data_IF_513813626965
#
_entry.id   IF_513813626965
#
_cell.length_a   1.000
_cell.length_b   1.000
_cell.length_c   1.000
_cell.angle_alpha   90.00
_cell.angle_beta   90.00
_cell.angle_gamma   90.00
#
_symmetry.space_group_name_H-M   'P 1'
#
loop_
_entity.id
_entity.type
_entity.pdbx_description
1 polymer ?
#
# COMPACT_ATOMS: atom_id res chain seq x y z
N UNK A 1 16.10 12.49 -5.25
CA UNK A 1 15.32 11.37 -4.08
C UNK A 1 15.66 11.54 -2.87
N UNK A 2 17.10 12.45 -2.36
CA UNK A 2 17.37 12.63 -1.15
C UNK A 2 17.03 13.57 -0.28
N UNK A 3 16.23 14.04 -1.30
CA UNK A 3 15.26 14.86 -0.54
C UNK A 3 14.15 14.93 -0.33
N UNK A 4 13.92 13.64 -0.59
CA UNK A 4 12.39 12.92 -0.45
C UNK A 4 12.67 11.79 0.53
N UNK A 5 13.17 11.10 -0.02
CA UNK A 5 13.78 9.88 0.74
C UNK A 5 14.36 10.33 1.84
N UNK A 6 14.60 9.35 3.19
CA UNK A 6 15.73 9.41 4.00
C UNK A 6 16.94 7.96 3.66
N UNK A 7 17.77 8.15 2.71
CA UNK A 7 18.59 7.30 2.44
C UNK A 7 19.62 7.28 2.89
N UNK A 8 19.93 7.95 4.19
CA UNK A 8 20.88 8.28 5.29
C UNK A 8 20.15 6.83 5.70
N UNK A 9 19.28 6.51 6.62
CA UNK A 9 18.33 5.50 7.44
C UNK A 9 18.01 4.30 6.15
N UNK A 10 17.82 4.98 5.48
CA UNK A 10 17.60 3.80 4.11
C UNK A 10 18.23 3.20 3.20
N UNK A 11 19.64 2.86 2.81
CA UNK A 11 20.23 3.23 1.76
C UNK A 11 19.65 2.52 0.66
N UNK A 12 18.53 2.30 0.30
CA UNK A 12 18.41 1.95 -0.99
C UNK A 12 18.62 2.37 -2.70
N UNK A 13 19.12 3.69 -2.66
CA UNK A 13 20.02 3.94 -3.55
C UNK A 13 21.55 3.41 -4.02
N UNK A 14 21.81 2.21 -2.78
CA UNK A 14 22.98 1.79 -3.03
C UNK A 14 23.01 0.49 -2.99
N UNK A 15 22.37 -0.15 -4.51
CA UNK A 15 22.02 -1.58 -4.17
C UNK A 15 23.39 -2.49 -4.12
N UNK A 16 23.12 -3.15 -4.07
CA UNK A 16 24.47 -4.66 -3.18
C UNK A 16 25.64 -3.90 -2.77
N UNK A 17 25.33 -2.71 -2.23
CA UNK A 17 26.60 -2.85 -1.01
C UNK A 17 25.99 -4.11 0.25
N UNK A 18 27.03 -3.30 1.43
CA UNK A 18 26.82 -4.13 2.18
C UNK A 18 25.36 -3.95 3.07
N UNK A 19 25.64 -2.31 3.36
CA UNK A 19 24.20 -1.97 3.90
C UNK A 19 22.71 -1.92 3.20
N UNK A 20 22.83 -2.25 2.03
CA UNK A 20 21.89 -2.41 1.58
C UNK A 20 21.37 -3.96 1.18
N UNK A 21 22.41 -4.53 1.75
CA UNK A 21 22.17 -6.21 1.98
C UNK A 21 21.21 -6.47 3.20
N UNK A 22 22.07 -5.68 4.22
CA UNK A 22 21.40 -5.89 6.05
C UNK A 22 19.89 -4.92 5.58
N UNK A 23 19.46 -4.03 5.29
CA UNK A 23 18.24 -3.41 5.27
C UNK A 23 17.26 -5.03 4.70
N UNK A 24 17.75 -5.34 3.43
CA UNK A 24 16.76 -6.38 2.62
C UNK A 24 17.10 -7.59 3.86
N UNK A 25 17.83 -7.48 4.19
CA UNK A 25 17.80 -8.96 5.21
C UNK A 25 16.89 -9.00 6.60
N UNK A 26 16.84 -7.65 7.19
CA UNK A 26 16.08 -6.99 8.20
C UNK A 26 14.43 -7.34 8.26
N UNK A 27 14.08 -6.89 6.32
CA UNK A 27 12.86 -6.43 5.71
C UNK A 27 12.44 -7.62 5.40
N UNK A 28 12.99 -8.77 4.99
CA UNK A 28 12.54 -10.26 5.05
C UNK A 28 12.93 -10.75 6.41
N UNK A 29 13.33 -10.84 7.93
CA UNK A 29 13.13 -11.47 8.85
C UNK A 29 11.81 -10.41 9.28
N UNK A 30 11.82 -9.21 9.21
CA UNK A 30 10.34 -8.72 9.77
C UNK A 30 9.30 -9.20 8.85
N UNK A 31 8.93 -9.35 7.75
CA UNK A 31 7.89 -10.05 6.88
C UNK A 31 8.20 -11.67 7.20
N UNK A 32 8.97 -12.51 7.27
CA UNK A 32 9.11 -13.98 7.68
C UNK A 32 8.44 -14.07 8.99
N UNK A 33 8.63 -12.84 10.10
CA UNK A 33 8.06 -13.38 11.59
C UNK A 33 6.35 -12.20 11.87
N UNK A 34 6.17 -11.47 10.96
CA UNK A 34 5.22 -10.75 11.20
C UNK A 34 3.91 -10.39 9.76
N UNK A 35 4.65 -11.39 8.75
CA UNK A 35 3.53 -10.85 7.87
C UNK A 35 3.69 -9.57 6.91
N UNK A 36 4.78 -8.80 7.41
CA UNK A 36 4.95 -7.40 6.72
C UNK A 36 6.34 -7.24 7.14
N UNK A 37 6.78 -5.70 6.79
CA UNK A 37 7.94 -4.89 7.47
C UNK A 37 7.63 -3.50 7.17
N UNK A 38 8.31 -2.56 7.78
CA UNK A 38 7.61 -1.11 7.61
C UNK A 38 9.40 -0.29 7.83
N UNK A 39 9.05 0.92 6.93
CA UNK A 39 10.46 1.72 6.60
C UNK A 39 9.72 2.93 7.08
N UNK A 40 9.51 3.13 8.15
CA UNK A 40 9.32 3.94 9.38
C UNK A 40 9.80 5.43 9.47
N UNK A 41 9.21 6.56 8.20
CA UNK A 41 9.87 8.26 8.63
C UNK A 41 10.91 7.68 7.17
N UNK A 42 10.77 6.27 5.91
CA UNK A 42 11.42 6.69 4.74
C UNK A 42 11.08 8.35 3.95
N UNK A 43 9.78 8.41 4.01
CA UNK A 43 9.36 9.98 3.13
C UNK A 43 9.95 10.77 4.05
N UNK A 44 10.65 11.89 4.29
CA UNK A 44 11.29 12.79 5.14
C UNK A 44 9.79 13.65 5.15
N UNK A 45 9.46 14.54 6.15
CA UNK A 45 8.17 14.81 6.61
C UNK A 45 8.03 16.10 6.19
N UNK A 46 9.32 17.18 5.54
CA UNK A 46 9.16 17.66 4.84
C UNK A 46 8.69 17.48 3.15
N UNK A 47 9.12 16.46 2.51
CA UNK A 47 8.52 16.27 1.50
C UNK A 47 7.16 15.75 1.57
N UNK A 48 6.24 14.75 2.98
CA UNK A 48 5.66 14.22 2.80
C UNK A 48 4.30 15.94 3.13
N UNK A 49 5.13 16.50 3.80
CA UNK A 49 4.08 17.74 3.21
C UNK A 49 4.11 18.38 2.23
N UNK A 50 4.86 18.27 1.48
CA UNK A 50 4.39 18.56 0.15
C UNK A 50 3.84 17.65 -1.02
N UNK A 51 3.65 16.15 -0.49
CA UNK A 51 3.51 15.19 -1.31
C UNK A 51 1.92 15.36 -0.96
N UNK A 52 1.20 15.71 0.58
CA UNK A 52 -0.04 16.13 0.81
C UNK A 52 -0.79 17.31 0.09
N UNK A 53 0.60 18.35 0.21
CA UNK A 53 -0.60 19.65 -0.48
C UNK A 53 -0.58 19.52 -1.93
N UNK A 54 0.23 18.61 -2.82
CA UNK A 54 0.18 18.28 -4.13
C UNK A 54 -1.35 17.63 -4.22
N UNK A 55 -1.47 16.61 -3.22
CA UNK A 55 -2.93 15.22 -3.72
C UNK A 55 -3.90 15.80 -2.88
N UNK A 56 -4.26 16.95 -2.08
CA UNK A 56 -5.25 17.38 -1.26
C UNK A 56 -6.00 18.26 -2.49
N UNK A 57 -5.95 18.82 -3.30
CA UNK A 57 -6.62 19.45 -4.11
C UNK A 57 -7.08 18.81 -4.90
N UNK A 58 -6.40 17.34 -5.15
CA UNK A 58 -6.62 16.32 -6.31
C UNK A 58 -7.75 16.03 -5.76
N UNK A 59 -7.66 15.28 -4.38
CA UNK A 59 -8.57 14.71 -3.92
C UNK A 59 -9.76 15.15 -3.59
N UNK A 60 -9.78 16.54 -3.56
CA UNK A 60 -10.93 17.52 -3.04
C UNK A 60 -11.71 17.53 -4.75
N UNK A 61 -10.97 17.94 -6.05
CA UNK A 61 -11.81 18.12 -7.10
C UNK A 61 -12.39 16.46 -7.54
N UNK A 62 -10.97 15.67 -7.70
CA UNK A 62 -11.40 14.90 -9.04
C UNK A 62 -11.70 13.62 -7.88
N UNK A 63 -11.74 13.49 -7.06
CA UNK A 63 -11.82 11.90 -6.40
C UNK A 63 -13.24 11.42 -6.06
N UNK A 64 -13.57 10.30 -6.65
CA UNK A 64 -14.98 9.64 -7.47
C UNK A 64 -15.27 8.64 -5.16
N UNK A 65 -16.49 8.62 -5.40
CA UNK A 65 -16.66 7.81 -4.11
C UNK A 65 -16.84 6.27 -4.77
N UNK A 66 -15.69 5.94 -4.19
CA UNK A 66 -15.77 4.23 -3.88
C UNK A 66 -16.98 3.80 -2.92
N UNK A 67 -17.92 2.71 -3.85
CA UNK A 67 -18.66 2.14 -2.66
C UNK A 67 -18.62 0.67 -3.21
N UNK A 68 -18.23 -0.24 -1.97
CA UNK A 68 -18.79 -1.61 -2.80
C UNK A 68 -19.13 -2.62 -1.73
N UNK A 69 -20.18 -3.09 -1.74
CA UNK A 69 -20.74 -4.29 -1.00
C UNK A 69 -19.89 -5.33 -1.32
N UNK A 70 -18.97 -6.48 -0.17
CA UNK A 70 -18.33 -7.94 -0.39
C UNK A 70 -17.76 -7.90 0.75
N UNK A 71 -17.57 -9.21 0.53
CA UNK A 71 -17.36 -10.58 1.67
C UNK A 71 -15.73 -10.26 1.96
N UNK A 72 -15.10 -11.10 2.51
CA UNK A 72 -13.62 -10.84 2.95
C UNK A 72 -13.08 -12.06 1.42
N UNK A 73 -13.69 -12.80 0.76
CA UNK A 73 -13.58 -13.29 -0.29
C UNK A 73 -13.33 -12.90 -1.61
N UNK A 74 -14.10 -11.51 -1.65
CA UNK A 74 -14.64 -11.23 -3.25
C UNK A 74 -16.01 -11.92 -3.85
N UNK A 75 -16.30 -13.03 -3.22
CA UNK A 75 -16.96 -13.41 -3.74
C UNK A 75 -18.48 -14.26 -3.12
N UNK A 76 -19.32 -14.90 -4.69
CA UNK A 76 -21.02 -14.87 -4.23
C UNK A 76 -21.05 -16.21 -2.84
N UNK A 77 -20.15 -17.01 -3.91
CA UNK A 77 -20.47 -18.12 -3.26
C UNK A 77 -19.52 -18.94 -2.82
N UNK A 78 -19.18 -20.07 -1.91
CA UNK A 78 -17.93 -20.94 -1.90
C UNK A 78 -18.56 -22.01 -1.73
N UNK A 79 -18.02 -23.49 -2.54
CA UNK A 79 -18.70 -24.49 -3.28
C UNK A 79 -18.63 -25.16 -1.40
N UNK A 80 -19.30 -26.18 -0.72
CA UNK A 80 -19.84 -26.60 0.22
C UNK A 80 -20.07 -26.00 1.54
N UNK A 81 -20.47 -24.50 0.75
CA UNK A 81 -20.82 -23.59 2.40
C UNK A 81 -22.31 -23.42 1.66
N UNK A 82 -23.03 -23.09 2.84
CA UNK A 82 -24.19 -22.93 3.03
C UNK A 82 -24.08 -21.04 2.70
N UNK A 83 -25.34 -20.63 2.44
CA UNK A 83 -25.44 -19.18 1.82
C UNK A 83 -25.51 -18.13 2.62
N UNK A 84 -25.65 -18.46 3.78
CA UNK A 84 -25.99 -18.05 5.35
C UNK A 84 -24.82 -18.14 5.94
N UNK A 85 -23.75 -18.56 5.08
CA UNK A 85 -22.57 -18.57 6.53
C UNK A 85 -21.80 -17.35 6.87
N UNK A 86 -21.16 -17.40 7.72
CA UNK A 86 -20.58 -16.57 7.92
C UNK A 86 -19.34 -15.66 6.99
N UNK A 87 -19.00 -16.92 6.66
CA UNK A 87 -17.74 -16.18 5.76
C UNK A 87 -18.29 -15.65 4.46
N UNK A 88 -19.47 -15.56 4.17
CA UNK A 88 -20.12 -15.02 2.89
C UNK A 88 -20.73 -12.98 3.46
N UNK A 89 -20.83 -13.44 4.92
CA UNK A 89 -21.25 -12.27 5.29
C UNK A 89 -20.74 -11.19 4.53
N UNK A 90 -21.95 -10.17 4.11
CA UNK A 90 -21.43 -9.00 3.54
C UNK A 90 -20.87 -7.82 4.53
N UNK A 91 -20.01 -6.88 3.74
CA UNK A 91 -19.73 -5.19 4.39
C UNK A 91 -19.83 -4.54 3.66
N UNK A 92 -19.91 -2.92 3.87
CA UNK A 92 -19.82 -2.14 2.56
C UNK A 92 -18.43 -1.14 3.27
N UNK A 93 -17.54 -1.30 1.76
CA UNK A 93 -16.51 -0.48 1.86
C UNK A 93 -16.90 0.83 1.22
N UNK A 94 -16.29 1.73 2.22
CA UNK A 94 -16.80 3.19 1.66
C UNK A 94 -15.00 3.95 1.54
N UNK A 95 -15.07 4.66 0.63
CA UNK A 95 -13.67 5.33 0.47
C UNK A 95 -13.54 6.83 -1.05
N UNK A 96 -13.00 7.45 -0.42
CA UNK A 96 -12.89 8.57 -1.92
C UNK A 96 -11.49 8.10 -2.60
N UNK A 97 -11.26 8.05 -3.65
CA UNK A 97 -9.98 7.14 -4.58
C UNK A 97 -9.88 8.40 -5.82
N UNK A 98 -8.85 8.91 -5.62
CA UNK A 98 -8.21 9.06 -7.23
C UNK A 98 -6.83 8.50 -7.82
N UNK A 99 -6.75 8.01 -9.10
CA UNK A 99 -6.44 6.97 -9.74
C UNK A 99 -5.05 7.79 -10.40
N UNK A 100 -4.17 6.50 -10.90
CA UNK A 100 -2.85 7.00 -11.07
C UNK A 100 -2.45 8.63 -11.82
N UNK A 101 -3.38 7.96 -13.39
CA UNK A 101 -3.23 9.36 -14.16
C UNK A 101 -3.90 10.83 -13.62
N UNK A 102 -4.25 11.00 -12.61
CA UNK A 102 -5.23 12.17 -12.14
C UNK A 102 -3.49 12.53 -10.90
N UNK A 103 -2.76 11.75 -10.71
CA UNK A 103 -1.68 11.87 -10.06
C UNK A 103 -0.23 11.65 -11.03
N UNK A 104 -0.42 12.04 -12.19
CA UNK A 104 0.71 11.20 -13.08
C UNK A 104 1.96 12.13 -12.64
N UNK A 105 1.98 13.97 -12.55
CA UNK A 105 3.36 14.19 -12.13
C UNK A 105 3.62 14.63 -10.60
N UNK A 106 2.88 13.51 -9.62
CA UNK A 106 2.92 14.05 -8.23
C UNK A 106 4.28 13.08 -7.72
N UNK A 107 4.93 13.71 -6.20
CA UNK A 107 6.24 13.41 -5.92
C UNK A 107 5.90 11.26 -5.31
N UNK A 108 4.45 11.01 -5.58
CA UNK A 108 4.28 9.81 -5.02
C UNK A 108 4.68 9.13 -6.00
N UNK A 109 4.30 9.46 -7.46
CA UNK A 109 4.39 8.11 -8.78
C UNK A 109 5.89 8.62 -8.64
N UNK A 110 6.71 9.42 -8.72
CA UNK A 110 8.01 9.53 -8.73
C UNK A 110 8.98 9.00 -7.45
N UNK A 111 8.27 8.47 -6.09
CA UNK A 111 8.73 7.35 -5.20
C UNK A 111 8.19 6.40 -5.85
N UNK A 112 6.81 5.63 -6.68
CA UNK A 112 6.62 4.64 -7.20
C UNK A 112 7.56 3.76 -8.33
N UNK A 113 7.84 4.53 -9.22
CA UNK A 113 8.52 4.61 -10.86
C UNK A 113 9.81 4.11 -10.18
N UNK A 114 11.08 4.55 -9.07
CA UNK A 114 12.06 4.72 -8.87
C UNK A 114 12.64 3.54 -8.91
N UNK A 115 13.93 2.95 -9.64
CA UNK A 115 14.05 1.94 -10.41
C UNK A 115 14.58 1.29 -8.49
N UNK A 116 15.93 1.76 -7.85
CA UNK A 116 16.09 1.32 -6.72
C UNK A 116 14.94 1.07 -5.64
N UNK A 117 13.96 1.40 -5.80
CA UNK A 117 12.93 0.91 -4.82
C UNK A 117 12.38 -0.44 -5.26
N UNK A 118 11.81 -0.46 -6.45
CA UNK A 118 11.37 -2.01 -7.34
C UNK A 118 12.95 -2.69 -6.89
N UNK A 119 13.85 -2.75 -6.75
CA UNK A 119 14.67 -3.08 -6.83
C UNK A 119 14.67 -3.78 -5.49
N UNK A 120 14.22 -3.29 -4.67
CA UNK A 120 15.10 -3.63 -2.95
C UNK A 120 13.50 -4.28 -3.02
N UNK A 121 12.18 -3.73 -3.20
CA UNK A 121 11.14 -4.49 -3.29
C UNK A 121 11.15 -6.28 -3.67
N UNK A 122 11.69 -6.06 -4.61
CA UNK A 122 11.98 -7.54 -5.12
C UNK A 122 12.54 -8.57 -4.97
N UNK A 123 13.93 -7.93 -4.12
CA UNK A 123 15.05 -8.92 -3.54
C UNK A 123 14.01 -9.04 -2.31
N UNK A 124 13.60 -7.95 -1.26
CA UNK A 124 13.30 -8.37 -0.29
C UNK A 124 11.70 -9.63 -0.44
N UNK A 125 11.26 -9.08 -1.61
CA UNK A 125 9.95 -10.38 -1.35
C UNK A 125 10.53 -12.05 -2.23
N UNK A 126 11.96 -11.86 -2.76
CA UNK A 126 12.27 -12.92 -3.01
C UNK A 126 11.81 -13.25 -4.50
N UNK A 127 11.79 -12.04 -4.80
CA UNK A 127 10.90 -12.46 -6.85
C UNK A 127 12.70 -11.97 -7.64
N UNK A 128 13.02 -12.74 -8.59
CA UNK A 128 14.10 -12.70 -9.17
C UNK A 128 13.73 -11.39 -10.09
N UNK A 129 12.52 -10.75 -10.62
CA UNK A 129 12.21 -9.56 -11.10
C UNK A 129 11.07 -9.05 -10.45
N UNK A 130 11.18 -7.76 -10.41
CA UNK A 130 9.38 -7.04 -9.70
C UNK A 130 9.15 -5.88 -11.08
N UNK A 131 8.46 -5.53 -11.15
CA UNK A 131 7.82 -4.86 -12.27
C UNK A 131 7.01 -3.89 -11.90
N UNK A 132 7.01 -2.40 -11.61
CA UNK A 132 6.01 -1.57 -11.59
C UNK A 132 4.96 -2.01 -12.25
N UNK A 133 3.67 -1.83 -12.00
CA UNK A 133 2.41 -1.67 -12.34
C UNK A 133 1.85 -1.20 -13.68
N UNK A 134 1.63 -1.44 -14.85
CA UNK A 134 1.82 -0.33 -16.01
C UNK A 134 0.01 0.05 -16.45
N UNK A 135 -1.10 -0.37 -15.57
CA UNK A 135 -1.96 0.34 -15.77
C UNK A 135 -1.99 1.36 -15.28
N UNK A 136 -2.72 2.24 -15.91
CA UNK A 136 -2.78 3.95 -16.26
C UNK A 136 -4.19 4.35 -14.90
N UNK A 137 -4.40 3.85 -14.31
CA UNK A 137 -4.93 3.86 -13.32
C UNK A 137 -5.10 3.39 -12.11
N UNK A 138 -4.94 1.67 -12.27
CA UNK A 138 -4.83 1.00 -10.93
C UNK A 138 -3.26 1.08 -10.33
N UNK A 139 -2.44 1.52 -11.12
CA UNK A 139 -1.19 1.26 -10.55
C UNK A 139 -0.51 2.01 -9.37
N UNK A 140 -1.57 3.33 -9.02
CA UNK A 140 -1.03 3.74 -7.71
C UNK A 140 -2.82 4.23 -7.33
N UNK A 141 -2.95 4.01 -6.25
CA UNK A 141 -4.75 4.73 -5.89
C UNK A 141 -4.39 5.63 -4.76
N UNK A 142 -4.66 6.72 -4.81
CA UNK A 142 -4.61 7.62 -3.11
C UNK A 142 -5.82 7.44 -2.44
N UNK A 143 -6.10 7.16 -1.54
CA UNK A 143 -7.52 6.82 -0.58
C UNK A 143 -7.69 7.55 0.44
N UNK A 144 -8.72 8.33 0.56
CA UNK A 144 -9.32 9.03 1.60
C UNK A 144 -10.36 8.32 2.30
N UNK A 145 -10.62 8.54 3.35
CA UNK A 145 -11.83 8.09 4.51
C UNK A 145 -11.71 9.09 5.46
N UNK A 146 -13.35 9.33 5.12
CA UNK A 146 -13.74 10.20 6.17
C UNK A 146 -14.49 9.45 7.55
N UNK A 147 -15.21 10.45 8.44
CA UNK A 147 -15.38 9.29 9.70
C UNK A 147 -16.48 8.72 8.98
N UNK A 148 -16.46 7.61 9.85
CA UNK A 148 -17.63 6.64 9.16
C UNK A 148 -17.55 5.95 7.89
N UNK A 149 -16.21 5.76 7.32
CA UNK A 149 -15.87 5.01 5.80
C UNK A 149 -14.50 4.11 6.73
N UNK A 150 -14.47 3.35 5.72
CA UNK A 150 -13.39 2.22 6.15
C UNK A 150 -13.26 0.90 4.61
N UNK A 151 -12.23 0.81 4.79
CA UNK A 151 -11.82 -0.35 3.59
C UNK A 151 -11.56 -1.65 4.49
N UNK A 152 -12.76 -2.19 4.49
CA UNK A 152 -13.21 -3.30 5.88
C UNK A 152 -12.27 -4.47 5.61
N UNK A 153 -12.34 -5.84 6.12
CA UNK A 153 -12.09 -7.11 6.13
C UNK A 153 -11.98 -7.50 4.87
N UNK A 154 -10.37 -8.43 3.98
CA UNK A 154 -11.05 -8.28 3.02
C UNK A 154 -9.33 -9.26 2.40
N UNK A 155 -8.97 -10.26 1.66
CA UNK A 155 -8.11 -10.81 1.44
C UNK A 155 -7.35 -10.14 -0.13
N UNK A 156 -6.24 -9.51 0.30
CA UNK A 156 -5.53 -8.98 -1.26
C UNK A 156 -5.26 -10.08 -2.22
N UNK A 157 -6.10 -9.39 -3.26
CA UNK A 157 -5.66 -10.14 -4.59
C UNK A 157 -4.66 -10.43 -4.83
N UNK A 158 -4.11 -9.93 -4.81
CA UNK A 158 -2.08 -9.32 -4.66
C UNK A 158 -1.16 -9.96 -4.25
N UNK A 159 -0.23 -10.67 -4.58
CA UNK A 159 0.78 -11.57 -3.26
C UNK A 159 1.07 -10.56 -2.65
N UNK A 160 1.22 -9.50 -2.55
CA UNK A 160 2.13 -8.24 -2.05
C UNK A 160 1.55 -7.06 -2.48
N UNK A 161 1.04 -6.07 -1.31
CA UNK A 161 1.04 -4.65 -1.42
C UNK A 161 2.10 -3.64 -0.89
N UNK A 162 2.24 -2.43 -1.74
CA UNK A 162 2.72 -1.65 -0.78
C UNK A 162 1.62 -0.39 -0.66
N UNK A 163 2.23 0.02 0.54
CA UNK A 163 0.94 1.45 1.18
C UNK A 163 2.00 2.75 1.37
N UNK A 164 1.80 3.34 1.32
CA UNK A 164 2.47 4.83 2.00
C UNK A 164 1.53 5.51 2.49
N UNK A 165 1.24 5.69 3.83
CA UNK A 165 0.47 6.55 4.67
C UNK A 165 0.97 8.06 4.17
N UNK A 166 0.06 9.08 4.15
CA UNK A 166 0.54 10.44 3.55
C UNK A 166 0.08 11.52 4.69
N UNK A 167 -1.05 11.23 5.75
CA UNK A 167 -1.72 11.75 6.85
C UNK A 167 -2.44 11.07 7.45
N UNK A 168 -2.34 10.77 8.71
CA UNK A 168 -3.11 10.01 9.78
C UNK A 168 -3.94 11.01 10.44
N UNK A 169 -5.03 10.27 10.62
CA UNK A 169 -5.97 11.09 11.34
C UNK A 169 -6.04 11.32 12.87
N UNK A 170 -7.03 12.04 13.21
CA UNK A 170 -6.75 12.36 14.70
C UNK A 170 -7.11 11.36 15.57
N UNK A 171 -8.06 10.57 15.44
CA UNK A 171 -8.76 9.44 15.69
C UNK A 171 -8.92 8.16 15.02
N UNK A 172 -9.21 7.12 15.63
CA UNK A 172 -9.71 5.70 14.31
C UNK A 172 -8.42 5.63 13.54
N UNK A 173 -8.83 4.94 12.17
CA UNK A 173 -8.39 4.85 10.98
C UNK A 173 -7.05 4.21 11.14
N UNK A 174 -7.19 3.10 12.11
CA UNK A 174 -5.64 2.19 12.08
C UNK A 174 -5.83 1.05 11.27
N UNK A 175 -4.67 0.75 10.75
CA UNK A 175 -3.82 -0.31 9.61
C UNK A 175 -4.34 -1.63 10.66
N UNK A 176 -5.52 -2.40 10.41
CA UNK A 176 -5.06 -3.66 11.28
C UNK A 176 -4.82 -4.58 10.24
N UNK A 177 -4.00 -5.79 10.58
CA UNK A 177 -3.69 -7.13 9.39
C UNK A 177 -3.62 -8.21 10.12
N UNK A 178 -4.24 -9.57 10.06
CA UNK A 178 -3.75 -10.32 10.11
C UNK A 178 -2.85 -12.28 9.31
N UNK A 179 -2.34 -12.08 10.29
CA UNK A 179 -1.30 -13.05 8.97
C UNK A 179 -1.69 -14.76 9.72
N UNK A 180 -1.63 -15.78 8.79
CA UNK A 180 -1.41 -17.23 8.75
C UNK A 180 -2.67 -17.62 8.88
N UNK A 181 -4.02 -16.95 8.49
CA UNK A 181 -4.95 -17.12 8.44
C UNK A 181 -5.37 -17.61 7.56
N UNK A 182 -5.14 -18.75 6.27
CA UNK A 182 -5.06 -19.24 4.77
C UNK A 182 -3.93 -20.63 4.83
N UNK A 183 -4.06 -21.72 4.63
CA UNK A 183 -3.18 -23.04 4.60
C UNK A 183 -2.76 -22.77 3.05
N UNK A 184 -2.00 -22.92 2.57
CA UNK A 184 -1.28 -23.52 0.75
C UNK A 184 -2.27 -24.11 0.62
#
# INVERSE_FOLDING_TARGET
MHDILDLERYPLHRVGTAEWHALVKRCRADLAANGMFNLEGLVRADALARITAEINPVMERLSFLHKREHNIYFVKSIPGLALDHPALATTTTINHTVCADQIAQSLVMYIYEWAPMVMFLGETMGKTALYPMRDPLARVNVMSYRAGEALNWHFDRSEFTTTLLLQAPDKGGEFVYRTDLRSD
#
